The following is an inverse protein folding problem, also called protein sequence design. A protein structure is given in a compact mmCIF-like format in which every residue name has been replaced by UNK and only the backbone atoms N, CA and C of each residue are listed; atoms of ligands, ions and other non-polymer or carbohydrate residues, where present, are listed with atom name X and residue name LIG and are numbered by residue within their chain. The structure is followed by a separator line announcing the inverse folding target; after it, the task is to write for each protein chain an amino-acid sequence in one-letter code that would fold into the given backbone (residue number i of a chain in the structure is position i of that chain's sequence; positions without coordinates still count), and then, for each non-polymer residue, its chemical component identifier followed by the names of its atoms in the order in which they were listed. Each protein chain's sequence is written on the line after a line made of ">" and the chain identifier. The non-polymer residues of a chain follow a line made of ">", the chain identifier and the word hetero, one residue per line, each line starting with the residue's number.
data_IF_571217339336
#
_entry.id   IF_571217339336
#
_cell.length_a   1.000
_cell.length_b   1.000
_cell.length_c   1.000
_cell.angle_alpha   90.00
_cell.angle_beta   90.00
_cell.angle_gamma   90.00
#
_symmetry.space_group_name_H-M   'P 1'
#
loop_
_entity.id
_entity.type
_entity.pdbx_description
1 polymer ?
#
# COMPACT_ATOMS: atom_id res chain seq x y z
N UNK A 1 -21.24 -5.80 34.42
CA UNK A 1 -20.53 -6.91 33.73
C UNK A 1 -19.38 -6.56 32.91
N UNK A 2 -17.97 -6.51 33.05
CA UNK A 2 -17.07 -5.95 32.52
C UNK A 2 -17.13 -7.08 30.95
N UNK A 3 -17.11 -6.67 29.77
CA UNK A 3 -17.13 -7.54 28.77
C UNK A 3 -15.61 -7.80 28.39
N UNK A 4 -15.65 -9.26 27.63
CA UNK A 4 -14.30 -9.56 27.33
C UNK A 4 -14.13 -8.42 26.08
N UNK A 5 -12.71 -7.82 25.79
CA UNK A 5 -12.12 -6.76 25.17
C UNK A 5 -10.74 -7.81 24.40
N UNK A 6 -10.96 -7.78 22.91
CA UNK A 6 -9.62 -7.89 21.72
C UNK A 6 -9.23 -7.08 20.91
N UNK A 7 -8.55 -6.95 20.65
CA UNK A 7 -8.06 -5.45 19.75
C UNK A 7 -7.07 -6.59 18.79
N UNK A 8 -6.41 -5.94 17.52
CA UNK A 8 -5.72 -6.56 16.13
C UNK A 8 -5.71 -5.66 16.03
N UNK A 9 -4.36 -4.89 15.17
CA UNK A 9 -3.16 -4.23 14.43
C UNK A 9 -2.28 -4.48 13.14
N UNK A 10 -2.52 -4.56 12.39
CA UNK A 10 -1.54 -5.09 11.72
C UNK A 10 -1.82 -3.59 10.44
N UNK A 11 -0.20 -4.29 9.66
CA UNK A 11 0.12 -3.32 8.59
C UNK A 11 -0.71 -3.43 7.27
N UNK A 12 -1.43 -2.41 6.70
CA UNK A 12 -2.09 -3.00 5.33
C UNK A 12 -0.88 -3.28 4.10
N UNK A 13 -1.59 -4.41 2.97
CA UNK A 13 -1.13 -4.31 1.46
C UNK A 13 -0.58 -2.95 1.56
N UNK A 14 0.19 -2.84 -0.05
CA UNK A 14 0.49 -2.02 -0.83
C UNK A 14 -1.22 -1.54 -1.53
N UNK A 15 -1.77 -0.68 -1.43
CA UNK A 15 -2.85 -0.41 -2.18
C UNK A 15 -3.04 1.12 -3.09
N UNK A 16 -3.66 0.91 -4.29
CA UNK A 16 -4.51 2.28 -4.78
C UNK A 16 -5.58 2.34 -4.33
N UNK A 17 -5.84 3.77 -3.97
CA UNK A 17 -7.04 4.20 -3.06
C UNK A 17 -7.71 5.09 -4.26
N UNK A 18 -8.86 4.81 -4.43
CA UNK A 18 -9.42 5.71 -5.68
C UNK A 18 -11.39 5.15 -4.54
N UNK A 19 -12.30 5.53 -5.18
CA UNK A 19 -12.93 6.28 -5.13
C UNK A 19 -14.07 4.72 -4.33
N UNK A 20 -14.11 4.41 -5.36
CA UNK A 20 -14.84 2.85 -5.47
C UNK A 20 -14.32 2.07 -4.70
N UNK A 21 -12.64 1.88 -4.30
CA UNK A 21 -12.05 1.51 -2.89
C UNK A 21 -13.43 1.30 -1.31
N UNK A 22 -13.13 3.19 -1.44
CA UNK A 22 -14.14 3.58 -0.38
C UNK A 22 -14.94 3.24 -0.17
N UNK A 23 -16.02 2.83 -1.44
CA UNK A 23 -17.32 2.86 -1.05
C UNK A 23 -17.80 1.47 -1.05
N UNK A 24 -16.86 0.57 -1.30
CA UNK A 24 -16.56 -0.37 -0.94
C UNK A 24 -16.27 -1.07 0.33
N UNK A 25 -15.38 -0.16 0.94
CA UNK A 25 -14.82 -0.13 2.21
C UNK A 25 -16.33 0.32 3.59
N UNK A 26 -16.58 1.77 3.03
CA UNK A 26 -18.07 2.22 3.84
C UNK A 26 -19.06 1.35 3.47
N UNK A 27 -19.54 0.50 2.27
CA UNK A 27 -20.76 -0.20 2.55
C UNK A 27 -20.61 -1.71 3.32
N UNK A 28 -19.47 -2.44 3.08
CA UNK A 28 -18.85 -3.65 3.80
C UNK A 28 -18.71 -3.05 5.46
N UNK A 29 -18.20 -1.87 5.85
CA UNK A 29 -18.47 -1.66 7.17
C UNK A 29 -19.54 -1.87 8.23
N UNK A 30 -20.56 -0.34 7.14
CA UNK A 30 -21.70 -0.47 7.59
C UNK A 30 -22.96 -1.68 7.68
N UNK A 31 -22.90 -2.76 6.74
CA UNK A 31 -23.59 -3.60 6.55
C UNK A 31 -22.87 -4.73 7.93
N UNK A 32 -21.55 -4.39 7.97
CA UNK A 32 -20.92 -5.61 8.82
C UNK A 32 -21.52 -5.46 10.32
N UNK A 33 -21.30 -4.18 10.80
CA UNK A 33 -21.94 -3.40 11.88
C UNK A 33 -23.27 -3.34 12.12
N UNK A 34 -23.98 -2.99 11.24
CA UNK A 34 -25.35 -3.43 11.29
C UNK A 34 -25.72 -4.66 11.55
N UNK A 35 -24.94 -5.61 11.19
CA UNK A 35 -25.78 -6.87 11.54
C UNK A 35 -24.82 -7.54 12.55
N UNK A 36 -23.69 -7.12 13.08
CA UNK A 36 -23.18 -7.50 14.53
C UNK A 36 -23.76 -7.16 15.68
N UNK A 37 -24.07 -5.66 15.23
CA UNK A 37 -24.88 -4.78 16.75
C UNK A 37 -26.25 -5.49 16.61
N UNK A 38 -27.12 -5.69 15.61
CA UNK A 38 -28.26 -5.34 15.49
C UNK A 38 -28.88 -3.83 15.73
N UNK A 39 -28.29 -3.14 14.86
CA UNK A 39 -28.67 -1.60 14.95
C UNK A 39 -29.11 -1.22 12.80
N UNK A 40 -29.73 -0.25 13.01
CA UNK A 40 -30.28 0.03 12.07
C UNK A 40 -28.40 0.71 11.26
N UNK A 41 -28.64 0.39 9.76
CA UNK A 41 -27.44 1.03 8.78
C UNK A 41 -27.57 2.55 9.17
N UNK A 42 -28.79 3.08 9.52
CA UNK A 42 -28.46 4.98 9.56
C UNK A 42 -27.94 5.21 10.22
N UNK A 43 -27.76 4.67 11.60
CA UNK A 43 -27.15 4.70 13.12
C UNK A 43 -25.80 4.46 12.72
N UNK A 44 -25.55 3.10 12.11
CA UNK A 44 -23.87 3.57 11.92
C UNK A 44 -23.39 3.90 10.97
N UNK A 45 -23.88 4.78 9.92
CA UNK A 45 -24.14 4.89 8.92
C UNK A 45 -23.03 7.03 9.79
N UNK A 46 -24.25 7.17 10.70
CA UNK A 46 -24.04 8.91 11.47
C UNK A 46 -22.10 8.16 12.18
N UNK A 47 -22.02 7.07 12.16
CA UNK A 47 -20.55 7.30 13.09
C UNK A 47 -19.37 6.62 12.12
N UNK A 48 -19.75 6.65 10.65
CA UNK A 48 -18.68 6.66 9.66
C UNK A 48 -18.00 7.99 10.20
N UNK A 49 -16.51 8.30 9.90
CA UNK A 49 -15.80 9.03 9.62
C UNK A 49 -15.04 8.86 8.16
N UNK A 50 -14.62 9.64 7.50
CA UNK A 50 -13.41 9.17 6.63
C UNK A 50 -12.67 11.14 6.71
N UNK A 51 -11.55 10.73 6.82
CA UNK A 51 -10.88 11.92 6.73
C UNK A 51 -9.74 11.90 5.51
N UNK A 52 -9.30 12.99 4.94
CA UNK A 52 -8.24 13.17 3.51
C UNK A 52 -7.78 14.08 4.34
N UNK A 53 -6.30 13.77 4.93
CA UNK A 53 -5.40 14.81 4.95
C UNK A 53 -4.29 14.72 3.66
N UNK A 54 -4.34 16.22 3.19
CA UNK A 54 -3.41 16.96 2.02
C UNK A 54 -2.22 18.45 2.79
N UNK A 55 -2.10 18.51 1.83
CA UNK A 55 -1.12 19.89 1.82
C UNK A 55 -2.07 21.08 2.63
N UNK A 56 -3.13 21.42 2.66
CA UNK A 56 -4.00 22.42 2.85
C UNK A 56 -4.96 22.38 3.98
N UNK A 57 -4.92 20.74 4.62
CA UNK A 57 -5.24 20.79 6.02
C UNK A 57 -6.12 18.87 6.10
N UNK A 58 -6.69 19.03 6.68
CA UNK A 58 -7.56 17.60 7.02
C UNK A 58 -9.02 17.83 6.43
N UNK A 59 -9.30 17.61 5.47
CA UNK A 59 -11.31 17.34 5.41
C UNK A 59 -11.62 15.74 6.42
N UNK A 60 -12.69 16.45 6.98
CA UNK A 60 -13.59 15.67 7.61
C UNK A 60 -14.83 15.09 6.92
N UNK A 61 -15.16 14.07 6.38
CA UNK A 61 -16.24 13.71 5.76
C UNK A 61 -17.31 12.64 6.62
N UNK A 62 -18.92 12.79 6.47
CA UNK A 62 -19.21 11.60 7.49
C UNK A 62 -19.80 10.43 6.20
N UNK A 63 -19.32 10.56 5.35
CA UNK A 63 -19.76 9.47 3.73
C UNK A 63 -18.70 9.81 2.72
N UNK A 64 -18.55 8.42 1.90
CA UNK A 64 -17.99 8.75 0.71
C UNK A 64 -18.76 9.68 -0.32
N UNK A 65 -19.76 9.40 -0.21
CA UNK A 65 -20.89 10.34 -1.25
C UNK A 65 -20.58 11.85 -1.47
N UNK A 66 -20.33 12.16 0.18
CA UNK A 66 -19.89 13.43 0.47
C UNK A 66 -18.60 14.07 -0.32
N UNK A 67 -17.72 13.37 -0.80
CA UNK A 67 -16.78 13.47 -1.99
C UNK A 67 -17.04 14.10 -3.04
N UNK A 68 -17.06 15.50 -3.11
CA UNK A 68 -17.23 16.52 -4.51
C UNK A 68 -16.60 16.17 -5.55
N UNK A 69 -15.22 15.52 -5.32
CA UNK A 69 -14.61 15.19 -6.31
C UNK A 69 -14.41 13.55 -6.59
N UNK A 70 -13.95 13.15 -7.57
CA UNK A 70 -13.88 12.09 -7.99
C UNK A 70 -12.28 11.21 -8.02
N UNK A 71 -11.18 12.12 -8.25
CA UNK A 71 -10.24 12.02 -7.73
C UNK A 71 -9.73 12.82 -6.73
N UNK A 72 -8.56 12.00 -5.77
CA UNK A 72 -7.63 12.94 -5.05
C UNK A 72 -7.03 14.29 -5.69
N UNK A 73 -6.59 14.96 -4.35
CA UNK A 73 -5.67 16.05 -4.80
C UNK A 73 -4.23 15.65 -4.91
N UNK A 74 -3.22 15.73 -5.46
CA UNK A 74 -2.20 15.18 -6.00
C UNK A 74 -1.00 15.09 -4.77
N UNK A 75 -1.50 16.27 -3.77
CA UNK A 75 -0.86 16.48 -2.69
C UNK A 75 -1.38 15.77 -0.95
N UNK A 76 -2.02 14.81 -1.87
CA UNK A 76 -3.16 14.22 -0.96
C UNK A 76 -2.12 12.83 0.29
N UNK A 77 -1.86 13.01 1.42
CA UNK A 77 -0.70 12.27 2.00
C UNK A 77 -1.52 10.98 2.83
N UNK A 78 -2.41 11.07 3.32
CA UNK A 78 -3.30 10.32 3.66
C UNK A 78 -4.98 10.10 4.07
N UNK A 79 -5.22 9.07 3.74
CA UNK A 79 -6.79 8.82 4.43
C UNK A 79 -7.04 8.00 5.24
N UNK A 80 -7.98 8.55 6.22
CA UNK A 80 -8.64 7.46 7.20
C UNK A 80 -9.76 7.50 7.30
N UNK A 81 -10.09 5.67 7.19
CA UNK A 81 -11.40 5.53 7.35
C UNK A 81 -12.01 5.09 8.81
N UNK A 82 -12.75 5.42 9.58
CA UNK A 82 -12.87 5.31 11.09
C UNK A 82 -14.33 4.77 11.24
N UNK A 83 -14.68 4.03 11.77
CA UNK A 83 -16.13 3.68 12.01
C UNK A 83 -16.16 3.15 13.71
N UNK A 84 -16.84 3.96 14.82
CA UNK A 84 -16.88 3.78 16.06
C UNK A 84 -18.12 3.27 16.46
N UNK A 85 -18.77 1.99 17.17
CA UNK A 85 -19.71 1.93 17.37
C UNK A 85 -19.96 3.06 19.22
N UNK A 86 -21.30 3.54 19.16
CA UNK A 86 -21.76 3.97 20.53
C UNK A 86 -21.51 2.78 21.57
N UNK A 87 -21.10 3.59 22.64
CA UNK A 87 -20.84 2.89 23.95
C UNK A 87 -22.79 2.36 24.31
N UNK A 88 -22.75 0.64 24.05
CA UNK A 88 -24.17 0.55 24.72
C UNK A 88 -24.37 0.02 26.24
N UNK A 89 -25.52 0.19 27.06
CA UNK A 89 -25.90 -0.20 28.20
C UNK A 89 -24.99 -2.00 28.07
N UNK A 90 -25.08 -2.88 27.27
CA UNK A 90 -24.69 -4.25 27.78
C UNK A 90 -23.02 -3.77 27.83
N UNK A 91 -22.21 -2.86 26.96
CA UNK A 91 -20.89 -2.89 27.49
C UNK A 91 -20.37 -3.17 26.00
N UNK A 92 -21.56 -3.25 25.44
CA UNK A 92 -20.74 -3.72 23.85
C UNK A 92 -20.09 -2.53 23.14
N UNK A 93 -19.03 -2.34 22.04
CA UNK A 93 -17.94 -0.91 21.31
C UNK A 93 -17.31 -2.38 20.24
N UNK A 94 -17.61 -1.49 19.21
CA UNK A 94 -16.58 -2.22 18.49
C UNK A 94 -16.31 -0.85 17.26
N UNK A 95 -14.74 -1.10 17.07
CA UNK A 95 -14.08 0.04 16.45
C UNK A 95 -13.40 -0.55 15.22
N UNK A 96 -13.26 0.20 13.91
CA UNK A 96 -12.35 -0.17 12.93
C UNK A 96 -11.83 1.48 12.44
N UNK A 97 -10.25 1.25 12.36
CA UNK A 97 -9.56 2.20 11.72
C UNK A 97 -8.60 1.94 10.41
N UNK A 98 -9.06 2.35 9.35
CA UNK A 98 -8.32 1.72 8.34
C UNK A 98 -7.29 2.79 7.69
N UNK A 99 -5.94 2.94 7.93
CA UNK A 99 -5.06 4.24 7.70
C UNK A 99 -4.61 4.03 5.93
N UNK A 100 -4.71 4.60 4.98
CA UNK A 100 -4.13 5.01 4.55
C UNK A 100 -2.66 5.87 4.11
N UNK A 101 -1.70 5.67 3.72
CA UNK A 101 -0.66 6.69 3.75
C UNK A 101 0.58 5.78 2.74
N UNK A 102 0.70 7.32 2.03
CA UNK A 102 2.17 7.61 1.24
C UNK A 102 2.78 6.49 1.84
N UNK A 103 3.62 6.15 3.04
CA UNK A 103 4.41 5.57 3.99
C UNK A 103 3.96 4.55 4.31
N UNK A 104 4.36 3.17 4.01
CA UNK A 104 4.37 1.37 4.52
C UNK A 104 3.84 1.60 6.15
N UNK A 105 5.10 2.62 6.76
CA UNK A 105 4.79 2.20 8.24
C UNK A 105 3.39 2.93 9.01
N UNK A 106 3.08 4.16 8.44
CA UNK A 106 1.69 4.71 8.71
C UNK A 106 0.27 3.80 8.16
N UNK A 107 0.76 2.74 6.73
CA UNK A 107 -0.59 1.60 6.75
C UNK A 107 -0.88 0.95 7.59
N UNK A 108 -2.41 1.43 8.25
CA UNK A 108 -2.27 0.23 9.33
C UNK A 108 -3.95 0.06 9.18
N UNK A 109 -4.44 -1.28 9.56
CA UNK A 109 -5.74 -1.62 9.53
C UNK A 109 -5.40 -2.01 11.44
N UNK A 110 -6.55 -1.11 11.96
CA UNK A 110 -6.70 -1.31 13.54
C UNK A 110 -8.16 -2.19 13.96
N UNK A 111 -8.45 -3.03 14.42
CA UNK A 111 -9.76 -3.50 14.89
C UNK A 111 -9.88 -4.23 15.94
N UNK A 112 -10.81 -3.09 16.70
CA UNK A 112 -10.92 -3.80 17.96
C UNK A 112 -12.43 -4.10 18.66
N UNK A 113 -13.25 -4.92 19.41
CA UNK A 113 -14.33 -5.00 19.99
C UNK A 113 -14.13 -5.24 21.81
N UNK A 114 -15.08 -4.91 22.11
CA UNK A 114 -15.59 -5.72 23.61
C UNK A 114 -16.89 -6.53 23.21
N UNK A 115 -17.24 -7.80 23.13
CA UNK A 115 -18.15 -8.56 23.41
C UNK A 115 -18.14 -10.32 23.13
N UNK A 116 -19.05 -10.84 23.83
CA UNK A 116 -18.82 -11.98 24.27
C UNK A 116 -17.81 -13.11 23.37
N UNK A 117 -17.82 -12.37 22.34
CA UNK A 117 -16.76 -12.79 21.27
C UNK A 117 -16.37 -12.32 20.63
N UNK A 118 -15.53 -11.21 21.15
CA UNK A 118 -14.49 -10.46 20.41
C UNK A 118 -13.70 -11.06 19.44
N UNK A 119 -13.07 -11.75 20.01
CA UNK A 119 -11.56 -12.47 19.52
C UNK A 119 -12.22 -12.66 17.66
N UNK A 120 -13.33 -13.76 17.74
CA UNK A 120 -13.39 -14.62 16.65
C UNK A 120 -14.55 -12.90 15.88
N UNK A 121 -15.25 -12.20 15.91
CA UNK A 121 -15.73 -11.03 15.84
C UNK A 121 -14.50 -9.93 15.14
N UNK A 122 -13.69 -9.84 15.34
CA UNK A 122 -12.00 -8.79 15.13
C UNK A 122 -11.57 -10.01 14.07
N UNK A 123 -11.53 -11.35 14.25
CA UNK A 123 -10.54 -11.69 12.92
C UNK A 123 -11.79 -11.85 12.27
N UNK A 124 -13.01 -12.11 11.87
CA UNK A 124 -13.67 -12.14 10.96
C UNK A 124 -13.63 -10.53 10.15
N UNK A 125 -14.13 -9.53 10.85
CA UNK A 125 -13.78 -7.98 10.17
C UNK A 125 -12.58 -8.12 9.85
N UNK A 126 -11.28 -8.18 10.05
CA UNK A 126 -10.17 -8.14 9.57
C UNK A 126 -10.19 -9.40 8.18
N UNK A 127 -10.50 -10.27 8.54
CA UNK A 127 -10.56 -11.02 7.27
C UNK A 127 -11.10 -10.61 6.20
N UNK A 128 -12.84 -9.99 6.43
CA UNK A 128 -13.42 -9.69 6.02
C UNK A 128 -13.05 -8.13 5.12
N UNK A 129 -12.23 -7.65 5.85
CA UNK A 129 -11.66 -6.02 5.41
C UNK A 129 -10.67 -6.58 4.21
N UNK A 130 -9.72 -7.18 4.40
CA UNK A 130 -8.93 -7.66 3.56
C UNK A 130 -9.03 -8.61 2.45
N UNK A 131 -10.30 -9.03 2.25
CA UNK A 131 -10.67 -9.48 1.09
C UNK A 131 -11.18 -8.09 0.30
N UNK A 132 -11.50 -7.39 0.85
CA UNK A 132 -12.54 -5.95 0.30
C UNK A 132 -11.19 -5.09 -0.62
N UNK A 133 -10.20 -5.44 0.26
CA UNK A 133 -8.66 -4.64 -0.32
C UNK A 133 -8.35 -5.37 -1.55
N UNK A 134 -8.16 -6.65 -1.43
CA UNK A 134 -7.28 -7.79 -2.19
C UNK A 134 -7.51 -7.51 -3.97
N UNK A 135 -8.88 -6.68 -4.64
CA UNK A 135 -8.65 -6.31 -6.11
C UNK A 135 -7.94 -4.74 -5.97
N UNK A 136 -7.41 -4.07 -4.82
CA UNK A 136 -7.04 -2.44 -4.82
C UNK A 136 -5.32 -2.89 -5.00
N UNK A 137 -4.86 -4.41 -4.73
CA UNK A 137 -3.57 -4.37 -4.30
C UNK A 137 -2.88 -4.10 -5.30
N UNK A 138 -1.52 -2.96 -5.22
CA UNK A 138 -0.58 -2.48 -6.05
C UNK A 138 0.68 -3.90 -5.93
N UNK A 139 1.60 -3.53 -7.07
CA UNK A 139 3.01 -3.97 -6.61
C UNK A 139 3.76 -2.99 -6.16
N UNK A 140 3.56 -1.69 -5.86
CA UNK A 140 4.47 -0.71 -4.87
C UNK A 140 5.47 -1.46 -3.81
N UNK A 141 4.55 -2.69 -2.91
CA UNK A 141 5.15 -2.98 -2.36
C UNK A 141 7.06 -3.79 -2.55
N UNK A 142 7.08 -3.73 -3.77
CA UNK A 142 8.30 -4.05 -4.17
C UNK A 142 9.04 -3.13 -3.94
N UNK A 143 8.75 -1.34 -4.05
CA UNK A 143 9.75 -0.16 -4.15
C UNK A 143 9.91 -0.32 -2.61
N UNK A 144 9.35 -1.15 -1.42
CA UNK A 144 9.16 -0.55 -0.05
C UNK A 144 9.62 -1.81 0.78
N UNK A 145 11.12 -2.42 0.11
CA UNK A 145 11.24 -3.29 1.20
C UNK A 145 11.09 -3.51 2.56
N UNK A 146 10.98 -4.65 3.07
CA UNK A 146 10.76 -5.38 4.60
C UNK A 146 11.97 -4.76 5.33
N UNK A 147 12.46 -4.75 6.66
CA UNK A 147 13.26 -4.54 7.49
C UNK A 147 13.96 -5.55 7.14
N UNK A 148 14.06 -6.85 6.96
CA UNK A 148 14.57 -7.97 6.68
C UNK A 148 16.00 -7.71 5.31
N UNK A 149 14.53 -7.41 4.21
CA UNK A 149 14.75 -7.05 2.82
C UNK A 149 15.56 -5.66 2.11
N UNK A 150 14.91 -4.83 3.51
CA UNK A 150 16.59 -3.66 3.63
C UNK A 150 17.84 -3.95 4.65
N UNK A 151 18.10 -5.02 4.93
CA UNK A 151 19.41 -5.32 5.81
C UNK A 151 20.05 -6.46 4.62
N UNK A 152 19.57 -7.07 4.27
CA UNK A 152 19.52 -7.84 2.64
C UNK A 152 20.56 -6.75 1.89
N UNK A 153 19.59 -5.22 1.35
CA UNK A 153 20.23 -4.57 0.34
C UNK A 153 21.27 -3.99 0.75
N UNK A 154 21.31 -3.33 2.49
CA UNK A 154 22.51 -2.77 2.43
C UNK A 154 23.84 -3.77 2.40
N UNK A 155 23.58 -5.09 3.33
CA UNK A 155 24.38 -6.28 3.25
C UNK A 155 25.14 -6.24 1.53
N UNK A 156 24.05 -6.38 0.90
CA UNK A 156 25.13 -6.80 -0.56
C UNK A 156 25.52 -5.35 -1.12
N UNK A 157 25.53 -3.92 -1.03
CA UNK A 157 25.79 -2.75 -1.65
C UNK A 157 27.04 -2.41 -0.41
N UNK A 158 26.85 -3.18 0.86
CA UNK A 158 28.22 -2.71 1.01
C UNK A 158 29.78 -3.87 0.60
N UNK A 159 28.73 -5.22 0.40
CA UNK A 159 29.54 -5.75 -0.48
C UNK A 159 30.20 -5.46 -1.33
N UNK A 160 29.43 -5.44 -2.39
CA UNK A 160 29.79 -4.31 -3.89
C UNK A 160 30.37 -3.23 -3.59
N UNK A 161 30.11 -2.39 -2.78
CA UNK A 161 30.96 -1.06 -2.61
C UNK A 161 32.75 -1.77 -1.96
N UNK A 162 32.72 -2.69 -1.32
CA UNK A 162 34.00 -2.95 -0.53
C UNK A 162 34.70 -3.74 -1.91
N UNK A 163 34.17 -4.49 -2.65
CA UNK A 163 34.61 -5.04 -4.06
C UNK A 163 35.24 -3.93 -5.38
N UNK A 164 34.55 -2.80 -4.97
CA UNK A 164 34.65 -1.65 -5.86
C UNK A 164 35.92 -1.06 -5.65
N UNK A 165 36.18 -0.79 -4.61
CA UNK A 165 37.41 -0.48 -3.62
C UNK A 165 38.74 -1.07 -3.98
N UNK A 166 38.70 -2.32 -3.95
CA UNK A 166 39.11 -3.74 -3.64
C UNK A 166 39.65 -3.74 -4.71
N UNK A 167 38.82 -3.70 -6.02
CA UNK A 167 39.17 -3.92 -7.69
C UNK A 167 39.80 -2.96 -7.95
N UNK A 168 41.23 -3.24 -8.79
CA UNK A 168 42.35 -1.97 -9.32
C UNK A 168 40.89 -1.72 -10.89
N UNK A 169 40.91 -0.30 -10.94
CA UNK A 169 40.18 0.05 -12.11
C UNK A 169 40.37 -0.18 -13.46
N UNK A 170 41.28 -0.86 -13.96
CA UNK A 170 41.60 -1.78 -15.07
C UNK A 170 40.85 -3.32 -14.85
N UNK A 171 40.62 -4.16 -14.08
CA UNK A 171 39.86 -4.96 -14.16
C UNK A 171 38.07 -5.04 -14.76
N UNK A 172 38.42 -6.26 -15.80
CA UNK A 172 37.44 -6.23 -16.78
C UNK A 172 35.57 -6.01 -15.88
N UNK A 173 35.67 -6.76 -14.78
CA UNK A 173 34.59 -6.74 -13.88
C UNK A 173 34.12 -5.73 -13.58
N UNK A 174 35.10 -4.42 -13.19
CA UNK A 174 34.84 -2.89 -12.55
C UNK A 174 33.49 -2.24 -12.92
N UNK A 175 33.33 -1.99 -14.01
CA UNK A 175 31.89 -1.58 -15.07
C UNK A 175 30.69 -2.24 -14.52
N UNK A 176 30.41 -3.53 -14.28
CA UNK A 176 29.86 -4.50 -14.12
C UNK A 176 29.25 -3.92 -12.71
N UNK A 177 30.55 -4.26 -11.78
CA UNK A 177 30.12 -4.03 -9.98
C UNK A 177 29.46 -2.44 -9.54
N UNK A 178 30.21 -1.72 -10.65
CA UNK A 178 29.50 0.06 -10.96
C UNK A 178 28.45 0.24 -11.24
N UNK A 179 28.05 -0.43 -12.38
CA UNK A 179 26.59 -0.57 -12.56
C UNK A 179 25.85 -1.03 -11.80
N UNK A 180 25.80 -2.55 -11.04
CA UNK A 180 25.01 -3.09 -10.26
C UNK A 180 25.10 -2.27 -8.96
N UNK A 181 26.11 -1.66 -8.21
CA UNK A 181 25.96 -0.87 -7.08
C UNK A 181 24.75 -0.06 -7.35
N UNK A 182 25.52 0.85 -8.50
CA UNK A 182 24.30 2.10 -8.94
C UNK A 182 22.72 1.59 -8.80
N UNK A 183 22.30 0.60 -9.67
CA UNK A 183 21.10 0.42 -9.90
C UNK A 183 20.57 -0.39 -8.15
N UNK A 184 21.68 -0.60 -7.35
CA UNK A 184 20.98 -1.48 -6.12
C UNK A 184 20.79 0.26 -5.42
N UNK A 185 21.63 1.16 -5.33
CA UNK A 185 21.51 2.30 -4.64
C UNK A 185 20.56 3.28 -5.02
N UNK A 186 20.29 3.39 -6.51
CA UNK A 186 18.72 3.81 -6.57
C UNK A 186 17.37 3.38 -6.81
N UNK A 187 17.57 2.03 -6.49
CA UNK A 187 16.64 0.93 -6.23
C UNK A 187 16.25 1.16 -4.40
N UNK A 188 17.28 1.51 -3.50
CA UNK A 188 17.22 1.78 -2.50
C UNK A 188 16.70 2.96 -1.86
N UNK A 189 17.34 4.12 -2.82
CA UNK A 189 16.97 5.40 -2.21
C UNK A 189 15.96 6.32 -3.39
N UNK A 190 15.99 6.24 -4.79
CA UNK A 190 15.22 6.94 -5.44
C UNK A 190 14.08 6.86 -5.79
N UNK A 191 13.80 4.96 -5.69
CA UNK A 191 12.58 4.47 -6.18
C UNK A 191 11.31 4.68 -5.20
N UNK A 192 11.56 4.81 -3.63
CA UNK A 192 10.91 4.74 -2.68
C UNK A 192 9.96 6.02 -2.72
N UNK A 193 10.43 7.37 -2.92
CA UNK A 193 10.10 8.77 -3.43
C UNK A 193 8.69 8.45 -4.64
N UNK A 194 9.51 7.88 -5.88
CA UNK A 194 8.81 7.67 -6.97
C UNK A 194 7.35 6.85 -6.89
N UNK A 195 7.37 5.66 -6.00
CA UNK A 195 6.44 5.21 -5.70
C UNK A 195 5.66 4.80 -4.02
N UNK A 196 4.99 5.79 -4.21
CA UNK A 196 4.17 5.54 -2.99
C UNK A 196 3.58 4.54 -2.53
N UNK A 197 3.75 4.10 -1.35
CA UNK A 197 3.48 2.47 -0.93
C UNK A 197 1.59 2.37 -1.05
N UNK A 198 1.55 3.14 -0.62
CA UNK A 198 -0.87 3.99 -1.21
C UNK A 198 -0.61 4.33 -2.05
N UNK A 199 -0.76 4.54 -3.39
CA UNK A 199 -1.38 5.40 -4.38
C UNK A 199 -2.45 5.76 -4.21
N UNK A 200 -2.50 7.46 -4.09
CA UNK A 200 -3.93 7.73 -4.19
C UNK A 200 -4.60 8.45 -5.52
N UNK A 201 -5.91 7.72 -5.82
CA UNK A 201 -5.71 8.20 -7.32
C UNK A 201 -6.38 9.55 -7.07
N UNK A 202 -4.87 10.63 -8.14
CA UNK A 202 -4.68 11.36 -8.79
C UNK A 202 -4.38 11.87 -9.97
N UNK A 203 -4.52 12.97 -10.32
CA UNK A 203 -3.63 13.19 -12.23
C UNK A 203 -2.70 12.96 -12.05
N UNK A 204 -1.39 13.60 -10.77
CA UNK A 204 -0.09 13.01 -11.01
C UNK A 204 0.37 11.59 -10.83
N UNK A 205 -0.51 10.99 -9.95
CA UNK A 205 -0.28 9.13 -9.54
C UNK A 205 -0.20 8.77 -11.23
N UNK A 206 -1.77 8.87 -12.20
CA UNK A 206 -2.21 8.52 -13.26
C UNK A 206 -0.74 8.68 -14.59
N UNK A 207 -0.45 9.98 -14.46
CA UNK A 207 0.47 10.69 -15.70
C UNK A 207 1.72 9.74 -15.12
N UNK A 208 2.23 9.47 -13.72
CA UNK A 208 3.41 8.49 -13.45
C UNK A 208 2.93 7.05 -13.67
N UNK A 209 1.97 6.51 -13.46
CA UNK A 209 1.30 5.27 -14.27
C UNK A 209 1.36 4.84 -15.34
N UNK A 210 1.24 6.04 -16.00
CA UNK A 210 1.30 5.91 -17.51
C UNK A 210 3.17 6.00 -18.18
N UNK A 211 3.38 6.59 -17.31
CA UNK A 211 4.94 6.84 -18.14
C UNK A 211 6.02 5.55 -17.23
N UNK A 212 5.36 5.03 -15.83
CA UNK A 212 6.25 3.87 -15.52
C UNK A 212 5.95 2.23 -16.77
N UNK A 213 4.39 2.46 -17.30
CA UNK A 213 3.62 1.34 -17.71
C UNK A 213 4.63 1.33 -19.30
N UNK A 214 4.70 2.67 -19.61
CA UNK A 214 5.62 3.09 -21.08
C UNK A 214 7.41 2.39 -21.10
N UNK A 215 7.34 2.69 -19.78
CA UNK A 215 9.26 2.60 -19.55
C UNK A 215 9.66 1.33 -19.32
N UNK A 216 8.64 0.23 -18.58
CA UNK A 216 8.44 -1.28 -18.47
C UNK A 216 8.26 -2.00 -19.66
N UNK A 217 6.97 -1.50 -20.44
CA UNK A 217 6.91 -2.02 -21.58
C UNK A 217 7.91 -1.72 -22.53
N UNK A 218 8.41 -0.78 -22.79
CA UNK A 218 9.84 -0.68 -23.71
C UNK A 218 11.58 -1.23 -22.89
N UNK A 219 11.55 -1.32 -21.89
CA UNK A 219 12.57 -1.72 -21.36
C UNK A 219 12.21 -3.51 -21.48
N UNK A 220 10.89 -4.29 -21.25
CA UNK A 220 10.32 -5.50 -21.62
C UNK A 220 11.03 -5.93 -22.58
N UNK A 221 10.72 -5.03 -23.91
CA UNK A 221 10.22 -4.79 -25.69
C UNK A 221 11.83 -4.78 -25.85
N UNK A 222 12.60 -4.15 -25.02
CA UNK A 222 14.03 -4.10 -25.43
C UNK A 222 14.97 -4.84 -25.58
N UNK A 223 14.38 -5.68 -24.16
CA UNK A 223 15.24 -7.21 -23.43
C UNK A 223 15.10 -8.40 -24.23
N UNK A 224 13.64 -8.46 -24.95
CA UNK A 224 13.12 -9.39 -25.44
C UNK A 224 13.89 -9.74 -27.07
N UNK A 225 13.37 -8.24 -27.58
CA UNK A 225 14.01 -8.34 -29.03
C UNK A 225 15.60 -8.02 -29.07
N UNK A 226 16.48 -7.57 -27.98
CA UNK A 226 17.63 -7.67 -28.22
C UNK A 226 18.74 -8.86 -27.45
N UNK A 227 17.83 -9.92 -27.13
CA UNK A 227 17.98 -10.85 -26.81
C UNK A 227 17.71 -12.15 -28.00
N UNK A 228 16.66 -11.97 -28.29
CA UNK A 228 16.28 -12.58 -29.42
C UNK A 228 17.28 -12.26 -30.85
N UNK A 229 17.84 -10.94 -30.95
CA UNK A 229 18.44 -10.39 -32.01
C UNK A 229 19.94 -11.05 -32.07
N UNK A 230 20.46 -10.93 -30.53
CA UNK A 230 21.58 -11.37 -30.39
C UNK A 230 22.01 -12.87 -30.57
N UNK A 231 20.68 -13.70 -30.19
CA UNK A 231 20.44 -15.30 -30.10
C UNK A 231 20.51 -15.89 -31.88
N UNK A 232 19.87 -14.86 -32.20
CA UNK A 232 19.33 -15.23 -33.86
C UNK A 232 21.09 -14.84 -34.75
N UNK A 233 21.48 -13.80 -34.05
CA UNK A 233 22.90 -13.37 -35.00
C UNK A 233 24.11 -14.36 -35.00
N UNK A 234 23.94 -14.96 -33.71
CA UNK A 234 25.17 -15.94 -33.48
C UNK A 234 24.84 -16.80 -33.94
N UNK A 235 23.44 -17.56 -34.21
CA UNK A 235 22.78 -18.56 -35.22
C UNK A 235 23.21 -18.49 -36.52
N UNK A 236 22.90 -17.41 -36.98
CA UNK A 236 22.81 -16.82 -38.51
C UNK A 236 24.79 -16.30 -39.28
N UNK A 237 25.20 -15.76 -38.33
CA UNK A 237 26.78 -15.25 -38.64
C UNK A 237 27.62 -16.29 -38.03
N UNK A 238 27.40 -16.88 -37.82
CA UNK A 238 28.12 -17.95 -36.82
C UNK A 238 29.11 -17.17 -36.23
N UNK A 239 28.94 -15.38 -35.47
CA UNK A 239 30.06 -15.06 -34.50
C UNK A 239 28.90 -14.48 -33.45
#
# INVERSE_FOLDING_TARGET
>A
MQQPAFSHEQALPSLKVNKDLLEALEKYLVKRFSDALQTSEEEIRKRYSLQIEDSLGTEKLASVEQMSATKFADSTSQVEVELDSPYREDGQRMRVRVRFSKGRLFSTLAVSAAAPNARELVLGVRDGLLRVLEPHKTWNSLAHPSSAGWGIGIGLGGWMMYGLFAADAKSTYFPFLLAAFTLLWLYLFAFGPLRPYSTFESRASERNEKIWSWLIAGLGTFLLFGTLLTLYRRSVLGF
#
